data_IF_014833655554
#
_entry.id   IF_014833655554
#
_cell.length_a   1.000
_cell.length_b   1.000
_cell.length_c   1.000
_cell.angle_alpha   90.00
_cell.angle_beta   90.00
_cell.angle_gamma   90.00
#
_symmetry.space_group_name_H-M   'P 1'
#
loop_
_entity.id
_entity.type
_entity.pdbx_description
1 polymer ?
#
# COMPACT_ATOMS: atom_id res chain seq x y z
N UNK A 1 6.88 6.66 -44.09
CA UNK A 1 7.08 6.34 -45.39
C UNK A 1 7.89 4.67 -44.70
N UNK A 2 7.34 3.66 -45.86
CA UNK A 2 7.71 2.13 -45.23
C UNK A 2 9.44 2.06 -45.44
N UNK A 3 10.04 1.10 -44.47
CA UNK A 3 10.16 0.28 -45.27
C UNK A 3 10.58 -1.38 -44.27
N UNK A 4 10.22 -2.28 -44.16
CA UNK A 4 10.40 -3.65 -45.04
C UNK A 4 11.56 -4.27 -44.31
N UNK A 5 11.47 -5.63 -43.57
CA UNK A 5 12.48 -5.86 -43.74
C UNK A 5 12.41 -7.46 -43.88
N UNK A 6 12.68 -8.47 -44.91
CA UNK A 6 12.44 -9.41 -45.34
C UNK A 6 13.91 -9.90 -44.79
N UNK A 7 14.14 -11.14 -43.87
CA UNK A 7 14.08 -12.24 -43.22
C UNK A 7 14.47 -13.77 -44.51
N UNK A 8 15.49 -13.30 -45.03
CA UNK A 8 15.90 -14.36 -45.57
C UNK A 8 16.29 -15.34 -44.61
N UNK A 9 16.23 -16.77 -44.30
CA UNK A 9 16.84 -17.52 -43.73
C UNK A 9 17.47 -18.52 -44.25
N UNK A 10 18.74 -19.44 -43.85
CA UNK A 10 19.53 -19.66 -44.97
C UNK A 10 19.97 -20.98 -45.32
N UNK A 11 20.45 -21.64 -46.29
CA UNK A 11 20.20 -23.04 -47.07
C UNK A 11 21.39 -23.75 -46.12
N UNK A 12 20.89 -25.21 -45.96
CA UNK A 12 21.63 -26.01 -45.24
C UNK A 12 22.64 -26.45 -46.37
N UNK A 13 23.64 -26.87 -45.99
CA UNK A 13 24.49 -27.52 -47.01
C UNK A 13 25.36 -28.79 -45.88
N UNK A 14 25.25 -29.90 -46.68
CA UNK A 14 25.58 -31.50 -46.07
C UNK A 14 27.10 -31.64 -46.22
N UNK A 15 27.68 -31.88 -45.77
CA UNK A 15 28.60 -31.63 -45.81
C UNK A 15 29.45 -33.46 -45.56
N UNK A 16 30.35 -33.94 -46.44
CA UNK A 16 30.73 -35.11 -46.63
C UNK A 16 31.56 -35.44 -45.54
N UNK A 17 31.29 -36.26 -44.57
CA UNK A 17 32.15 -37.07 -43.83
C UNK A 17 32.72 -38.40 -43.93
N UNK A 18 33.59 -38.83 -45.09
CA UNK A 18 34.22 -39.76 -45.24
C UNK A 18 34.88 -40.34 -44.05
N UNK A 19 35.04 -41.28 -43.28
CA UNK A 19 36.04 -42.20 -42.64
C UNK A 19 36.63 -43.08 -43.43
N UNK A 20 38.24 -42.75 -42.53
CA UNK A 20 39.24 -43.33 -43.93
C UNK A 20 39.60 -44.60 -42.31
N UNK A 21 38.89 -45.91 -43.12
CA UNK A 21 40.28 -47.31 -43.26
C UNK A 21 39.61 -48.38 -43.66
N UNK A 22 39.60 -48.46 -45.45
CA UNK A 22 39.84 -49.65 -45.67
C UNK A 22 38.11 -50.64 -46.07
N UNK A 23 38.27 -50.30 -47.73
CA UNK A 23 37.43 -51.33 -48.43
C UNK A 23 36.77 -50.72 -49.45
N UNK A 24 37.62 -50.90 -50.55
CA UNK A 24 36.93 -51.19 -51.91
C UNK A 24 35.41 -50.44 -52.50
N UNK A 25 36.09 -49.58 -53.70
CA UNK A 25 35.04 -48.70 -54.53
C UNK A 25 33.67 -49.41 -55.45
N UNK A 26 32.75 -48.16 -55.67
CA UNK A 26 31.95 -48.50 -56.50
C UNK A 26 31.79 -49.12 -57.85
N UNK A 27 30.80 -49.13 -58.51
CA UNK A 27 29.07 -48.63 -58.89
C UNK A 27 28.29 -49.04 -59.78
N UNK A 28 27.02 -48.65 -59.52
CA UNK A 28 25.58 -48.13 -60.14
C UNK A 28 24.53 -48.96 -60.85
N UNK A 29 23.33 -48.83 -60.62
CA UNK A 29 22.16 -49.27 -61.23
C UNK A 29 21.27 -47.98 -61.97
N UNK A 30 20.48 -48.55 -62.97
CA UNK A 30 19.64 -46.84 -63.88
C UNK A 30 18.32 -46.69 -63.55
N UNK A 31 17.39 -45.87 -64.31
CA UNK A 31 15.92 -45.45 -63.94
C UNK A 31 14.92 -46.08 -64.39
N UNK A 32 14.06 -46.15 -63.84
CA UNK A 32 12.69 -46.11 -65.03
C UNK A 32 11.68 -46.66 -64.07
N UNK A 33 10.57 -46.82 -64.31
CA UNK A 33 9.62 -46.06 -65.20
C UNK A 33 8.25 -45.57 -64.27
N UNK A 34 7.56 -44.41 -65.09
CA UNK A 34 5.88 -44.05 -64.72
C UNK A 34 5.17 -44.18 -64.51
N UNK A 35 3.83 -44.33 -63.66
CA UNK A 35 2.38 -44.84 -64.10
C UNK A 35 2.07 -44.32 -62.71
N UNK A 36 0.19 -43.74 -63.26
CA UNK A 36 -0.95 -43.66 -64.07
C UNK A 36 -1.52 -42.15 -63.83
N UNK A 37 -2.66 -42.07 -64.51
CA UNK A 37 -3.20 -40.93 -64.21
C UNK A 37 -4.30 -40.80 -63.28
N UNK A 38 -4.74 -39.88 -62.79
CA UNK A 38 -5.44 -39.37 -61.49
C UNK A 38 -7.33 -39.58 -61.42
N UNK A 39 -8.11 -40.79 -60.58
CA UNK A 39 -9.46 -40.27 -61.31
C UNK A 39 -9.91 -39.18 -60.17
N UNK A 40 -10.52 -38.23 -61.10
CA UNK A 40 -11.52 -37.16 -60.53
C UNK A 40 -12.16 -37.86 -59.49
N UNK A 41 -12.07 -37.42 -58.42
CA UNK A 41 -13.29 -37.56 -57.02
C UNK A 41 -14.25 -36.54 -57.26
N UNK A 42 -15.29 -36.57 -57.69
CA UNK A 42 -16.63 -35.90 -57.87
C UNK A 42 -16.98 -36.30 -56.08
N UNK A 43 -17.04 -35.44 -55.07
CA UNK A 43 -17.39 -35.32 -53.94
C UNK A 43 -18.70 -35.53 -53.64
N UNK A 44 -19.63 -36.59 -52.91
CA UNK A 44 -20.61 -36.67 -52.52
C UNK A 44 -20.89 -35.93 -51.03
N UNK A 45 -21.77 -34.76 -50.94
CA UNK A 45 -21.92 -33.69 -50.40
C UNK A 45 -22.19 -34.36 -48.94
N UNK A 46 -21.45 -34.32 -48.02
CA UNK A 46 -21.37 -35.18 -46.44
C UNK A 46 -22.31 -33.81 -45.67
N UNK A 47 -23.84 -34.15 -45.03
CA UNK A 47 -24.39 -33.41 -44.47
C UNK A 47 -23.35 -32.52 -43.45
N UNK A 48 -22.86 -31.34 -43.20
CA UNK A 48 -22.24 -31.19 -42.32
C UNK A 48 -23.12 -30.24 -41.72
N UNK A 49 -24.35 -29.89 -41.99
CA UNK A 49 -24.96 -28.87 -41.03
C UNK A 49 -25.90 -28.82 -39.79
N UNK A 50 -25.18 -29.88 -39.10
CA UNK A 50 -26.04 -30.51 -37.85
C UNK A 50 -24.96 -29.62 -36.74
N UNK A 51 -23.31 -30.14 -36.74
CA UNK A 51 -22.89 -29.58 -36.18
C UNK A 51 -22.09 -28.01 -35.91
N UNK A 52 -22.73 -27.20 -36.73
CA UNK A 52 -22.74 -25.89 -37.35
C UNK A 52 -23.78 -25.08 -36.18
N UNK A 53 -24.79 -25.81 -36.71
CA UNK A 53 -25.82 -25.00 -35.98
C UNK A 53 -26.04 -24.90 -34.43
N UNK A 54 -25.71 -26.38 -33.56
CA UNK A 54 -25.63 -26.68 -32.18
C UNK A 54 -24.68 -25.40 -31.82
N UNK A 55 -23.39 -24.96 -32.84
CA UNK A 55 -22.25 -23.48 -32.36
C UNK A 55 -22.93 -22.70 -32.35
N UNK A 56 -23.81 -22.24 -33.12
CA UNK A 56 -24.13 -20.92 -33.61
C UNK A 56 -25.42 -20.54 -32.37
N UNK A 57 -26.15 -21.71 -31.87
CA UNK A 57 -27.38 -21.96 -30.67
C UNK A 57 -26.59 -21.63 -29.27
N UNK A 58 -25.13 -22.22 -29.40
CA UNK A 58 -24.86 -21.86 -28.05
C UNK A 58 -24.09 -20.59 -28.21
N UNK A 59 -23.58 -20.07 -28.94
CA UNK A 59 -22.80 -18.88 -29.30
C UNK A 59 -24.60 -18.00 -28.79
N UNK A 60 -25.03 -18.12 -29.82
CA UNK A 60 -26.55 -17.22 -29.21
C UNK A 60 -26.63 -17.15 -28.02
N UNK A 61 -27.32 -18.41 -27.30
CA UNK A 61 -27.32 -18.17 -26.14
C UNK A 61 -26.82 -17.52 -25.01
N UNK A 62 -25.03 -17.47 -24.91
CA UNK A 62 -24.79 -16.88 -24.75
C UNK A 62 -24.39 -15.10 -24.80
N UNK A 63 -24.38 -14.91 -25.81
CA UNK A 63 -24.99 -13.63 -26.51
C UNK A 63 -26.07 -13.01 -25.21
N UNK A 64 -27.41 -13.97 -25.35
CA UNK A 64 -28.54 -13.45 -24.27
C UNK A 64 -28.40 -13.49 -23.04
N UNK A 65 -27.35 -14.63 -22.42
CA UNK A 65 -27.03 -14.20 -20.95
C UNK A 65 -26.37 -13.23 -20.59
N UNK A 66 -25.22 -12.71 -21.29
CA UNK A 66 -24.50 -11.19 -21.95
C UNK A 66 -25.17 -10.24 -21.17
N UNK A 67 -26.26 -10.12 -22.32
CA UNK A 67 -27.16 -9.12 -22.52
C UNK A 67 -28.09 -8.69 -21.83
N UNK A 68 -28.36 -10.02 -21.02
CA UNK A 68 -29.26 -9.89 -19.95
C UNK A 68 -28.69 -9.47 -18.41
N UNK A 69 -27.81 -10.39 -17.97
CA UNK A 69 -26.67 -9.66 -17.16
C UNK A 69 -25.98 -8.27 -17.07
N UNK A 70 -25.75 -7.44 -18.34
CA UNK A 70 -26.09 -6.21 -18.76
C UNK A 70 -27.52 -5.32 -18.67
N UNK A 71 -28.29 -5.75 -19.02
CA UNK A 71 -29.05 -5.27 -18.78
C UNK A 71 -29.83 -5.03 -17.07
N UNK A 72 -29.74 -5.59 -16.21
CA UNK A 72 -29.87 -5.78 -15.18
C UNK A 72 -28.63 -5.22 -13.99
N UNK A 73 -26.96 -5.15 -14.92
CA UNK A 73 -26.16 -4.17 -14.09
C UNK A 73 -26.80 -3.05 -14.58
N UNK A 74 -27.49 -2.65 -15.30
CA UNK A 74 -27.88 -0.76 -15.73
C UNK A 74 -28.95 -0.63 -15.24
N UNK A 75 -30.13 -1.70 -15.17
CA UNK A 75 -31.24 -1.29 -14.18
C UNK A 75 -30.75 -1.09 -12.79
N UNK A 76 -29.56 -1.81 -12.18
CA UNK A 76 -29.42 -1.75 -10.68
C UNK A 76 -28.50 0.04 -10.76
N UNK A 77 -27.64 0.21 -11.38
CA UNK A 77 -27.21 1.50 -11.55
C UNK A 77 -28.01 2.38 -11.71
N UNK A 78 -29.41 2.92 -12.64
CA UNK A 78 -30.02 3.68 -12.66
C UNK A 78 -31.46 3.85 -11.63
N UNK A 79 -31.64 2.45 -10.87
CA UNK A 79 -32.41 2.44 -9.44
C UNK A 79 -31.39 3.20 -8.45
N UNK A 80 -30.46 2.86 -8.48
CA UNK A 80 -30.06 3.18 -7.22
C UNK A 80 -29.33 4.85 -7.41
N UNK A 81 -29.13 5.32 -8.92
CA UNK A 81 -28.72 6.90 -9.13
C UNK A 81 -30.21 7.32 -8.82
N UNK A 82 -31.27 7.18 -9.32
CA UNK A 82 -32.60 7.23 -8.95
C UNK A 82 -32.83 7.81 -7.59
N UNK A 83 -32.62 6.65 -6.44
CA UNK A 83 -32.76 6.35 -5.11
C UNK A 83 -31.87 7.28 -4.24
N UNK A 84 -30.43 7.80 -4.43
CA UNK A 84 -29.23 8.53 -4.69
C UNK A 84 -29.77 9.97 -4.68
N UNK A 85 -30.53 10.58 -6.11
CA UNK A 85 -31.23 11.52 -6.46
C UNK A 85 -32.51 12.06 -5.54
N UNK A 86 -33.63 11.00 -4.88
CA UNK A 86 -34.50 11.23 -4.20
C UNK A 86 -34.22 11.52 -2.51
N UNK A 87 -33.06 11.12 -2.34
CA UNK A 87 -32.46 10.98 -1.33
C UNK A 87 -31.96 12.21 -1.29
N UNK A 88 -30.98 12.89 -2.02
CA UNK A 88 -30.27 14.15 -2.32
C UNK A 88 -31.42 15.45 -2.17
N UNK A 89 -32.54 15.52 -2.94
CA UNK A 89 -33.31 16.25 -2.75
C UNK A 89 -34.33 16.26 -1.44
N UNK A 90 -34.56 14.95 -0.90
CA UNK A 90 -35.01 15.11 0.45
C UNK A 90 -33.64 15.80 1.30
N UNK A 91 -32.43 15.43 1.30
CA UNK A 91 -31.50 16.07 2.91
C UNK A 91 -31.33 17.38 1.79
N UNK A 92 -31.55 18.13 0.84
CA UNK A 92 -31.49 19.36 0.50
C UNK A 92 -32.56 19.92 1.18
N UNK A 93 -33.58 19.42 1.74
CA UNK A 93 -34.90 19.97 2.21
C UNK A 93 -34.83 20.28 3.97
N UNK A 94 -33.90 19.75 4.38
CA UNK A 94 -33.30 19.60 5.69
C UNK A 94 -32.27 19.66 6.13
N UNK A 95 -32.11 21.22 6.63
CA UNK A 95 -30.09 21.22 6.79
C UNK A 95 -29.48 20.56 7.88
N UNK A 96 -29.04 19.23 7.09
CA UNK A 96 -27.78 18.47 8.00
C UNK A 96 -26.94 18.62 7.21
N UNK A 97 -25.61 19.15 8.05
CA UNK A 97 -24.37 19.72 7.34
C UNK A 97 -23.57 18.70 6.59
N UNK A 98 -23.11 18.46 5.78
CA UNK A 98 -22.40 16.72 4.97
C UNK A 98 -21.58 15.76 5.70
N UNK A 99 -22.00 14.90 5.77
CA UNK A 99 -21.18 14.01 6.43
C UNK A 99 -20.10 13.63 5.01
N UNK A 100 -18.69 13.98 5.61
CA UNK A 100 -17.46 14.33 5.21
C UNK A 100 -17.09 13.02 4.33
N UNK A 101 -17.45 12.60 3.11
CA UNK A 101 -16.76 11.63 2.54
C UNK A 101 -15.48 12.59 1.91
N UNK A 102 -14.33 11.84 2.22
CA UNK A 102 -13.08 12.05 2.01
C UNK A 102 -12.49 11.40 1.08
N UNK A 103 -11.68 12.83 0.37
CA UNK A 103 -10.67 12.18 -0.81
C UNK A 103 -11.20 13.35 -2.27
N UNK A 104 -11.34 14.39 -1.90
CA UNK A 104 -10.99 14.93 -3.54
C UNK A 104 -10.35 15.48 -3.59
N UNK A 105 -8.90 16.68 -4.32
CA UNK A 105 -8.17 17.52 -4.24
C UNK A 105 -9.15 18.69 -4.72
N UNK A 106 -9.52 19.34 -3.66
CA UNK A 106 -10.16 20.75 -4.13
C UNK A 106 -9.49 21.70 -4.19
N UNK A 107 -8.74 22.46 -5.29
CA UNK A 107 -8.72 23.49 -5.74
C UNK A 107 -8.04 24.56 -4.21
N UNK A 108 -6.84 24.74 -4.18
CA UNK A 108 -6.75 26.12 -3.86
C UNK A 108 -7.43 27.93 -3.98
N UNK A 109 -8.37 27.46 -3.17
CA UNK A 109 -8.52 28.84 -3.38
C UNK A 109 -8.09 29.25 -1.89
N UNK A 110 -7.23 30.35 -2.39
CA UNK A 110 -6.42 30.95 -1.27
C UNK A 110 -6.90 32.01 -0.40
N UNK A 111 -8.01 31.26 0.51
CA UNK A 111 -8.45 31.67 2.08
C UNK A 111 -7.36 31.35 2.80
N UNK A 112 -6.26 32.72 3.79
CA UNK A 112 -5.65 32.36 4.69
C UNK A 112 -5.71 30.61 5.14
N UNK A 113 -5.18 29.36 4.96
CA UNK A 113 -5.64 28.31 5.74
C UNK A 113 -5.03 28.57 6.26
N UNK A 114 -5.30 28.50 7.86
CA UNK A 114 -5.08 28.56 9.31
C UNK A 114 -4.22 27.34 8.88
N UNK A 115 -3.18 27.24 9.66
CA UNK A 115 -2.31 26.79 9.81
C UNK A 115 -2.36 25.49 10.80
N UNK A 116 -2.84 23.59 10.07
CA UNK A 116 -2.98 23.12 10.90
C UNK A 116 -2.50 23.05 12.31
N UNK A 117 -2.78 22.91 13.44
CA UNK A 117 -1.95 22.67 14.62
C UNK A 117 -1.65 21.00 14.55
N UNK A 118 -0.15 20.67 13.91
CA UNK A 118 -0.05 19.27 14.11
C UNK A 118 1.62 19.70 14.34
N UNK A 119 2.09 18.38 14.52
CA UNK A 119 3.30 17.95 15.28
C UNK A 119 3.70 16.18 14.94
N UNK A 120 4.67 16.19 14.58
CA UNK A 120 5.44 14.94 14.47
C UNK A 120 6.83 14.92 14.36
N UNK A 121 7.25 14.36 15.47
CA UNK A 121 8.66 14.40 15.64
C UNK A 121 9.15 12.99 15.43
N UNK A 122 10.81 12.90 15.53
CA UNK A 122 11.24 11.86 15.53
C UNK A 122 12.47 11.57 16.35
N UNK A 123 12.73 10.36 16.59
CA UNK A 123 13.63 9.75 17.20
C UNK A 123 15.28 10.88 17.12
N UNK A 124 15.75 11.86 18.57
CA UNK A 124 16.77 12.25 18.10
C UNK A 124 17.98 11.03 18.55
N UNK A 125 19.05 10.55 18.01
CA UNK A 125 19.74 9.63 18.16
C UNK A 125 20.97 10.10 19.65
N UNK A 126 21.18 11.27 19.51
CA UNK A 126 22.38 11.98 20.24
C UNK A 126 21.96 11.81 21.50
N UNK A 127 20.18 12.09 21.56
CA UNK A 127 20.14 12.59 23.51
C UNK A 127 20.64 11.85 24.44
N UNK A 128 20.35 11.83 25.61
CA UNK A 128 21.20 11.38 26.39
C UNK A 128 20.79 11.36 27.96
N UNK A 129 19.63 12.51 28.25
CA UNK A 129 18.73 12.49 28.92
C UNK A 129 17.00 12.53 28.96
N UNK A 130 15.95 12.29 29.88
CA UNK A 130 15.04 12.20 29.98
C UNK A 130 14.54 13.65 30.20
N UNK A 131 13.17 13.80 30.22
CA UNK A 131 12.58 13.47 29.01
C UNK A 131 13.40 13.23 27.63
N UNK A 132 12.46 12.58 26.71
CA UNK A 132 13.20 12.17 25.35
C UNK A 132 13.15 13.47 24.26
N UNK A 133 14.27 13.58 23.83
CA UNK A 133 14.69 14.69 23.23
C UNK A 133 14.14 14.09 21.38
N UNK A 134 13.69 15.25 20.70
CA UNK A 134 13.07 14.80 19.76
C UNK A 134 13.54 15.57 18.29
N UNK A 135 13.43 15.37 17.13
CA UNK A 135 14.20 16.17 15.95
C UNK A 135 13.00 16.31 15.32
N UNK A 136 12.57 18.30 15.01
CA UNK A 136 11.08 18.58 14.73
C UNK A 136 11.38 18.98 13.48
N UNK A 137 12.45 18.82 12.58
CA UNK A 137 12.36 19.84 11.32
C UNK A 137 12.93 18.70 10.21
N UNK A 138 13.75 17.70 10.33
CA UNK A 138 14.40 16.89 9.50
C UNK A 138 13.60 15.32 9.04
N UNK A 139 14.08 15.22 8.27
CA UNK A 139 13.54 13.93 7.37
C UNK A 139 11.90 13.88 7.51
N UNK A 140 11.29 13.24 8.03
CA UNK A 140 10.01 12.86 8.16
C UNK A 140 9.43 13.93 9.47
N UNK A 141 9.69 14.54 10.39
CA UNK A 141 9.73 15.45 11.21
C UNK A 141 9.42 16.26 10.96
N UNK A 142 8.00 17.14 11.46
CA UNK A 142 7.37 18.84 11.43
C UNK A 142 6.90 18.92 12.12
N UNK A 143 6.53 20.56 12.18
CA UNK A 143 5.71 21.17 13.02
C UNK A 143 4.55 22.47 12.34
N UNK A 144 3.40 22.42 12.89
CA UNK A 144 2.74 23.51 12.15
C UNK A 144 1.92 23.96 13.28
N UNK A 145 2.06 25.02 13.74
CA UNK A 145 0.99 25.55 14.89
C UNK A 145 1.05 25.40 15.88
N UNK A 146 1.94 24.41 16.24
CA UNK A 146 2.84 23.62 17.34
C UNK A 146 4.24 24.02 17.27
N UNK A 147 4.84 24.79 18.61
CA UNK A 147 5.72 24.43 18.92
C UNK A 147 6.49 23.18 19.69
N UNK A 148 7.67 23.29 19.56
CA UNK A 148 8.51 22.24 19.70
C UNK A 148 9.59 23.14 20.80
N UNK A 149 9.88 23.16 22.43
CA UNK A 149 10.62 23.84 23.19
C UNK A 149 10.66 23.06 24.64
N UNK A 150 11.95 23.21 24.72
CA UNK A 150 12.86 21.96 26.01
C UNK A 150 12.21 20.91 26.16
N UNK A 151 12.54 19.84 25.32
CA UNK A 151 12.06 18.26 24.60
C UNK A 151 10.63 18.23 24.81
N UNK A 152 9.62 18.86 24.57
CA UNK A 152 8.42 19.12 24.97
C UNK A 152 7.36 19.69 23.43
N UNK A 153 6.36 19.18 23.33
CA UNK A 153 5.18 20.16 22.34
C UNK A 153 4.67 20.84 23.39
N UNK A 154 4.49 22.05 22.80
CA UNK A 154 3.46 23.01 23.39
C UNK A 154 2.45 23.80 22.83
N UNK A 155 1.61 23.53 23.52
CA UNK A 155 0.01 24.05 23.35
C UNK A 155 -0.07 25.72 22.94
N UNK A 156 -0.48 26.50 21.91
CA UNK A 156 -0.75 27.71 22.00
C UNK A 156 -2.09 27.86 22.05
N UNK A 157 -2.60 27.01 21.20
CA UNK A 157 -3.94 27.12 21.36
C UNK A 157 -4.78 25.86 22.14
N UNK A 158 -6.04 26.15 23.25
CA UNK A 158 -6.75 25.36 23.59
C UNK A 158 -7.91 24.52 22.63
N UNK A 159 -8.02 23.24 22.92
CA UNK A 159 -8.40 22.28 21.90
C UNK A 159 -8.59 20.68 22.48
N UNK A 160 -9.12 20.01 21.66
CA UNK A 160 -9.36 18.48 22.03
C UNK A 160 -7.68 17.94 20.95
N UNK A 161 -6.67 17.85 21.29
CA UNK A 161 -5.86 17.12 20.67
C UNK A 161 -5.79 15.55 20.57
N UNK A 162 -5.78 14.80 19.69
CA UNK A 162 -5.04 13.35 19.52
C UNK A 162 -3.39 13.54 19.68
N UNK A 163 -3.01 12.59 20.54
CA UNK A 163 -1.57 12.69 21.11
C UNK A 163 -1.36 11.21 21.30
N UNK A 164 -0.45 10.69 20.48
CA UNK A 164 0.25 9.89 19.74
C UNK A 164 1.70 9.54 20.39
N UNK A 165 2.65 8.46 20.66
CA UNK A 165 3.93 7.67 20.89
C UNK A 165 3.71 6.95 20.56
N UNK A 166 5.12 6.25 19.29
CA UNK A 166 6.04 4.90 19.58
C UNK A 166 7.55 5.06 20.10
N UNK A 167 7.52 3.91 20.44
CA UNK A 167 8.78 3.93 21.10
C UNK A 167 9.29 2.09 20.45
N UNK A 168 9.90 2.10 19.96
CA UNK A 168 11.01 0.60 19.93
C UNK A 168 11.71 0.32 20.90
N UNK A 169 11.90 -0.61 22.14
CA UNK A 169 13.03 -1.26 22.75
C UNK A 169 13.27 -2.55 21.99
N UNK A 170 14.67 -2.48 22.17
CA UNK A 170 15.08 -3.73 21.85
C UNK A 170 16.94 -3.66 22.56
N UNK A 171 17.30 -4.94 22.39
CA UNK A 171 18.58 -5.35 22.98
C UNK A 171 19.35 -6.61 22.70
N UNK A 172 20.28 -7.06 22.61
CA UNK A 172 21.19 -7.97 21.95
C UNK A 172 20.80 -9.47 23.48
N UNK A 173 20.82 -8.81 24.26
CA UNK A 173 20.90 -9.46 26.16
C UNK A 173 19.47 -9.15 26.17
N UNK A 174 19.10 -9.92 27.16
CA UNK A 174 17.82 -10.27 27.90
C UNK A 174 17.75 -9.69 29.26
N UNK A 175 17.18 -8.91 29.73
CA UNK A 175 17.29 -8.34 31.15
C UNK A 175 16.06 -8.15 31.40
N UNK A 176 15.73 -8.68 32.58
CA UNK A 176 14.04 -8.81 33.27
C UNK A 176 13.67 -7.43 33.80
N UNK A 177 14.37 -6.21 33.34
CA UNK A 177 13.54 -5.06 33.58
C UNK A 177 12.60 -4.74 33.34
N UNK A 178 12.10 -3.43 34.48
CA UNK A 178 10.41 -3.30 33.90
C UNK A 178 10.74 -2.03 32.33
N UNK A 179 10.14 -2.13 31.62
CA UNK A 179 10.17 -1.56 30.27
C UNK A 179 9.01 -0.32 30.67
N UNK A 180 8.95 1.07 30.46
CA UNK A 180 7.80 2.02 30.75
C UNK A 180 8.40 2.98 29.92
N UNK A 181 6.53 3.12 28.77
CA UNK A 181 6.87 4.58 27.44
C UNK A 181 5.63 5.11 28.11
N UNK A 182 5.80 6.62 28.55
CA UNK A 182 5.02 7.21 29.64
C UNK A 182 4.65 8.85 28.52
N UNK A 183 3.80 9.40 28.48
CA UNK A 183 3.36 10.35 27.77
C UNK A 183 2.48 11.18 28.96
N UNK A 184 3.34 12.62 29.62
CA UNK A 184 2.98 13.52 30.06
C UNK A 184 2.19 14.93 29.84
N UNK A 185 1.75 15.55 30.74
CA UNK A 185 1.88 16.61 30.52
C UNK A 185 2.31 17.68 31.49
N UNK A 186 2.83 19.11 31.87
CA UNK A 186 3.00 20.31 32.26
C UNK A 186 2.67 21.42 32.17
N UNK A 187 2.23 21.81 32.99
CA UNK A 187 1.63 23.37 32.41
C UNK A 187 2.21 24.55 33.74
N UNK A 188 2.56 25.33 33.45
CA UNK A 188 3.16 27.00 34.32
C UNK A 188 2.14 26.69 35.38
N UNK A 189 1.04 27.10 34.67
CA UNK A 189 -0.07 27.42 35.73
C UNK A 189 -0.76 26.10 36.66
N UNK A 190 -0.21 24.87 36.74
CA UNK A 190 -0.45 23.68 37.41
C UNK A 190 0.61 22.94 38.14
N UNK A 191 0.73 22.75 39.36
CA UNK A 191 1.84 22.19 40.14
C UNK A 191 2.22 20.63 39.91
N UNK A 192 3.06 20.49 39.32
CA UNK A 192 3.51 18.98 39.05
C UNK A 192 3.53 18.49 37.75
N UNK A 193 3.59 17.12 37.18
CA UNK A 193 3.62 16.57 35.74
C UNK A 193 2.52 15.55 36.01
N UNK A 194 1.62 16.03 35.14
CA UNK A 194 0.33 14.94 34.82
C UNK A 194 0.74 13.45 33.67
N UNK A 195 0.54 12.21 33.75
CA UNK A 195 0.28 11.16 33.12
C UNK A 195 -0.42 11.40 32.08
N UNK A 196 -0.76 11.21 31.09
CA UNK A 196 -1.69 11.08 30.09
C UNK A 196 -2.13 9.67 29.66
N UNK A 197 -0.99 9.12 29.55
CA UNK A 197 -0.59 7.73 28.88
C UNK A 197 0.46 7.10 28.99
N UNK A 198 -0.16 5.50 29.47
CA UNK A 198 1.26 4.77 30.11
C UNK A 198 1.33 3.39 29.57
N UNK A 199 2.15 2.80 29.00
CA UNK A 199 2.35 0.92 28.98
C UNK A 199 3.96 0.82 29.57
N UNK A 200 3.92 -0.59 30.07
CA UNK A 200 4.26 -1.12 31.05
C UNK A 200 4.71 -2.57 30.62
N UNK A 201 5.98 -2.64 30.12
CA UNK A 201 6.54 -3.89 29.46
C UNK A 201 7.02 -5.01 30.98
N UNK A 202 6.79 -6.17 30.91
CA UNK A 202 7.72 -7.40 32.03
C UNK A 202 7.46 -8.23 31.51
N UNK A 203 8.52 -9.57 31.62
CA UNK A 203 8.41 -10.59 31.23
C UNK A 203 8.40 -10.63 29.47
N UNK A 204 8.66 -10.05 28.68
CA UNK A 204 9.19 -9.51 27.33
C UNK A 204 10.07 -10.42 26.65
N UNK A 205 11.27 -11.07 27.44
CA UNK A 205 12.28 -11.63 26.69
C UNK A 205 12.81 -12.96 27.82
N UNK A 206 13.16 -13.94 26.93
CA UNK A 206 13.23 -15.02 27.56
C UNK A 206 14.67 -16.24 27.34
N UNK A 207 15.68 -16.10 28.23
CA UNK A 207 16.91 -16.77 28.24
C UNK A 207 17.60 -15.77 27.34
N UNK A 208 18.77 -16.15 26.97
CA UNK A 208 20.18 -15.40 26.30
C UNK A 208 19.93 -15.25 25.00
N UNK A 209 18.74 -14.44 24.52
CA UNK A 209 18.04 -13.86 23.05
C UNK A 209 17.79 -12.17 22.84
N UNK A 210 18.34 -12.04 21.46
CA UNK A 210 18.06 -10.71 21.56
C UNK A 210 16.38 -10.36 20.97
N UNK A 211 15.97 -9.35 21.66
CA UNK A 211 14.31 -8.94 21.46
C UNK A 211 14.62 -7.92 21.12
N UNK A 212 13.11 -7.46 20.83
CA UNK A 212 12.88 -6.06 20.30
C UNK A 212 10.99 -5.99 20.61
N UNK A 213 10.62 -5.05 21.38
CA UNK A 213 9.41 -4.64 21.62
C UNK A 213 8.82 -3.36 21.06
N UNK A 214 7.62 -3.40 20.78
CA UNK A 214 7.16 -1.96 20.52
C UNK A 214 6.05 -1.49 21.50
N UNK A 215 5.91 -0.65 21.44
CA UNK A 215 4.91 0.47 22.79
C UNK A 215 4.20 1.65 21.63
N UNK A 216 2.88 1.62 21.87
CA UNK A 216 2.50 2.73 20.89
C UNK A 216 1.53 3.09 22.01
N UNK A 217 1.40 4.28 22.23
CA UNK A 217 0.51 4.91 22.87
C UNK A 217 -0.58 5.96 22.00
N UNK A 218 -2.01 6.47 22.12
CA UNK A 218 -2.24 6.97 21.54
C UNK A 218 -4.17 7.30 21.94
N UNK A 219 -4.07 8.41 22.01
CA UNK A 219 -5.68 9.00 22.79
C UNK A 219 -5.81 10.75 22.52
N UNK A 220 -7.19 10.97 22.42
CA UNK A 220 -7.81 12.03 22.65
C UNK A 220 -7.43 12.79 24.31
N UNK A 221 -7.07 13.95 23.95
CA UNK A 221 -7.19 15.24 25.52
C UNK A 221 -7.27 16.60 24.91
N UNK A 222 -8.05 16.89 26.30
CA UNK A 222 -8.00 18.47 26.37
C UNK A 222 -6.94 18.95 26.44
N UNK A 223 -6.41 19.83 25.67
CA UNK A 223 -5.02 20.85 26.17
C UNK A 223 -5.64 21.82 26.09
N UNK A 224 -4.77 22.41 27.40
CA UNK A 224 -4.98 23.78 27.74
C UNK A 224 -3.64 24.89 27.31
N UNK A 225 -3.73 25.81 26.85
CA UNK A 225 -2.81 27.13 26.51
C UNK A 225 -1.78 26.68 27.59
N UNK A 226 -0.95 26.55 27.24
CA UNK A 226 1.14 26.46 27.57
C UNK A 226 0.97 25.09 28.25
N UNK A 227 -0.01 23.83 28.27
CA UNK A 227 0.58 22.41 27.99
C UNK A 227 1.36 22.38 27.60
N UNK A 228 2.47 21.63 28.15
CA UNK A 228 3.38 20.90 27.21
C UNK A 228 3.50 19.60 27.68
N UNK A 229 3.62 18.95 26.69
CA UNK A 229 3.94 17.19 26.37
C UNK A 229 4.93 16.72 26.28
N UNK A 230 5.27 15.64 27.07
CA UNK A 230 6.87 15.03 27.41
C UNK A 230 6.74 13.63 27.05
N UNK A 231 7.70 13.18 26.83
CA UNK A 231 7.28 11.44 27.07
C UNK A 231 8.82 10.88 27.66
N UNK A 232 8.65 9.73 28.39
CA UNK A 232 9.38 9.14 29.65
C UNK A 232 9.56 8.14 28.98
N UNK A 233 11.02 7.11 29.30
CA UNK A 233 11.03 5.83 29.10
C UNK A 233 11.87 5.39 29.91
N UNK A 234 11.96 4.05 30.31
CA UNK A 234 12.52 3.59 31.51
C UNK A 234 14.00 3.23 31.36
N UNK A 235 14.51 2.94 29.92
CA UNK A 235 16.08 2.83 29.97
C UNK A 235 16.32 3.62 28.21
N UNK A 236 16.28 4.79 28.36
CA UNK A 236 17.23 5.87 26.80
C UNK A 236 17.67 4.50 25.92
N UNK A 237 18.63 3.61 26.76
CA UNK A 237 20.10 2.71 25.78
C UNK A 237 19.36 1.74 25.43
N UNK A 238 18.02 1.35 25.60
CA UNK A 238 17.20 -0.14 25.01
C UNK A 238 16.24 0.78 24.31
N UNK A 239 16.07 2.13 23.48
CA UNK A 239 15.51 2.86 22.50
C UNK A 239 16.29 2.79 20.94
N UNK A 240 15.32 2.39 20.15
CA UNK A 240 15.93 2.56 18.77
C UNK A 240 15.77 3.88 18.43
N UNK A 241 16.39 4.79 17.99
CA UNK A 241 15.67 6.21 17.82
C UNK A 241 15.65 6.48 16.01
N UNK A 242 15.70 4.91 15.57
CA UNK A 242 15.32 5.59 13.88
C UNK A 242 14.08 5.87 13.57
N UNK A 243 13.78 6.92 12.83
CA UNK A 243 12.63 7.43 12.67
C UNK A 243 11.40 7.06 12.57
N UNK A 244 11.54 5.86 11.97
CA UNK A 244 10.24 4.53 11.17
C UNK A 244 9.97 4.40 12.40
N UNK A 245 10.84 4.23 13.61
CA UNK A 245 10.65 3.37 14.97
C UNK A 245 10.12 4.15 16.18
N UNK A 246 10.66 5.20 16.21
CA UNK A 246 10.54 6.23 17.45
C UNK A 246 9.76 7.94 16.72
N UNK A 247 8.88 7.84 17.54
CA UNK A 247 7.92 8.93 17.05
C UNK A 247 7.03 9.66 18.31
N UNK A 248 6.97 10.92 17.95
CA UNK A 248 5.70 11.39 19.21
C UNK A 248 5.36 12.42 18.29
N UNK A 249 3.98 12.71 18.03
CA UNK A 249 2.99 13.71 17.85
C UNK A 249 1.70 13.68 18.32
N UNK A 250 1.25 14.76 17.63
CA UNK A 250 -0.14 15.08 17.90
C UNK A 250 -1.02 16.02 16.78
N UNK A 251 -2.17 16.37 16.76
CA UNK A 251 -2.74 17.15 16.16
C UNK A 251 -4.69 17.48 16.58
N UNK A 252 -4.95 18.82 16.61
CA UNK A 252 -5.87 19.37 16.71
C UNK A 252 -6.90 18.49 16.12
N UNK A 253 -8.11 18.03 16.31
CA UNK A 253 -9.25 18.26 16.13
C UNK A 253 -10.08 19.33 15.75
#
# INVERSE_FOLDING_TARGET
MQQNLNYVYPQIFWVDGCADAGASCSPAPPVGPFPPPVPDRRRKPQNNRGRRSVGFLVMFLLILVAFTGVGLCMFKIFHLEKELDELRESASAEHIPPASEKLTGQKEQSLQKEARKAAHLTGNPAQRDLPLEWEPISGHAYTSGVQYHNRGLVINEPGLYFVYSNVLFRSSACDSQVLSHVVYKRNPNSPGSLVLMEDKGINYCTGQRMWARNSYLGALFKLRKMDSLHVNVSKIALVNFEESKTFFGLFKL
#
